data_IF_879646383289
#
_entry.id   IF_879646383289
#
_cell.length_a   1.000
_cell.length_b   1.000
_cell.length_c   1.000
_cell.angle_alpha   90.00
_cell.angle_beta   90.00
_cell.angle_gamma   90.00
#
_symmetry.space_group_name_H-M   'P 1'
#
loop_
_entity.id
_entity.type
_entity.pdbx_description
1 polymer ?
#
# COMPACT_ATOMS: atom_id res chain seq x y z
N UNK A 1 -43.28 8.26 -8.58
CA UNK A 1 -41.98 8.99 -9.54
C UNK A 1 -40.99 8.35 -8.65
N UNK A 2 -40.53 7.23 -8.62
CA UNK A 2 -39.60 6.35 -7.83
C UNK A 2 -37.89 6.59 -7.96
N UNK A 3 -37.14 7.85 -7.20
CA UNK A 3 -36.13 8.32 -7.54
C UNK A 3 -35.38 6.37 -7.61
N UNK A 4 -34.55 6.24 -7.96
CA UNK A 4 -33.65 4.95 -7.86
C UNK A 4 -32.34 5.49 -7.32
N UNK A 5 -31.63 4.22 -6.17
CA UNK A 5 -31.10 4.99 -5.30
C UNK A 5 -29.78 5.47 -6.50
N UNK A 6 -29.38 6.63 -6.11
CA UNK A 6 -28.11 6.92 -6.79
C UNK A 6 -26.75 6.28 -6.88
N UNK A 7 -26.33 5.43 -7.20
CA UNK A 7 -24.86 4.55 -7.08
C UNK A 7 -23.84 6.10 -6.65
N UNK A 8 -23.33 5.51 -5.61
CA UNK A 8 -22.68 6.88 -5.36
C UNK A 8 -21.24 6.73 -6.63
N UNK A 9 -20.35 7.95 -7.07
CA UNK A 9 -19.65 7.70 -7.35
C UNK A 9 -18.20 6.39 -7.36
N UNK A 10 -17.86 5.75 -8.59
CA UNK A 10 -17.08 4.87 -8.02
C UNK A 10 -15.73 5.23 -6.98
N UNK A 11 -15.52 6.34 -7.39
CA UNK A 11 -13.66 7.27 -6.76
C UNK A 11 -13.62 7.26 -5.15
N UNK A 12 -14.90 8.15 -4.66
CA UNK A 12 -15.08 7.64 -3.53
C UNK A 12 -14.59 6.33 -2.23
N UNK A 13 -15.87 5.67 -2.73
CA UNK A 13 -15.82 3.75 -2.59
C UNK A 13 -14.24 3.11 -2.68
N UNK A 14 -13.94 3.69 -3.92
CA UNK A 14 -12.94 2.61 -3.99
C UNK A 14 -11.30 3.05 -3.37
N UNK A 15 -11.48 4.44 -2.98
CA UNK A 15 -10.31 5.03 -2.12
C UNK A 15 -10.60 4.31 -0.98
N UNK A 16 -11.63 4.21 -0.28
CA UNK A 16 -12.43 3.99 1.29
C UNK A 16 -11.97 2.10 1.24
N UNK A 17 -12.14 1.70 -0.08
CA UNK A 17 -11.97 0.57 0.18
C UNK A 17 -10.50 0.13 0.39
N UNK A 18 -9.50 0.50 -0.86
CA UNK A 18 -7.93 0.35 -0.69
C UNK A 18 -7.38 1.16 0.40
N UNK A 19 -8.10 2.06 1.25
CA UNK A 19 -7.44 2.92 2.36
C UNK A 19 -7.36 2.00 3.40
N UNK A 20 -8.45 0.97 3.76
CA UNK A 20 -9.15 0.30 4.42
C UNK A 20 -8.35 -0.97 4.72
N UNK A 21 -7.91 -0.96 3.17
CA UNK A 21 -7.18 -2.53 3.26
C UNK A 21 -5.27 -2.36 3.44
N UNK A 22 -5.47 -1.29 3.18
CA UNK A 22 -3.56 -0.43 4.01
C UNK A 22 -4.13 -0.09 5.51
N UNK A 23 -5.46 0.04 6.35
CA UNK A 23 -5.07 -0.02 7.60
C UNK A 23 -5.35 -1.65 8.07
N UNK A 24 -5.92 -2.80 7.63
CA UNK A 24 -5.61 -3.93 7.88
C UNK A 24 -4.48 -4.13 8.01
N UNK A 25 -3.76 -4.01 6.71
CA UNK A 25 -2.07 -4.67 6.34
C UNK A 25 -1.39 -4.09 7.39
N UNK A 26 -1.82 -2.66 7.74
CA UNK A 26 -0.73 -2.49 9.06
C UNK A 26 -0.81 -3.11 9.98
N UNK A 27 -2.40 -3.49 10.50
CA UNK A 27 -2.53 -4.15 11.76
C UNK A 27 -1.63 -5.52 11.49
N UNK A 28 -1.72 -6.03 10.49
CA UNK A 28 -0.90 -7.46 10.40
C UNK A 28 0.15 -7.52 10.44
N UNK A 29 1.25 -6.36 10.15
CA UNK A 29 2.09 -6.23 10.31
C UNK A 29 2.91 -5.81 12.03
N UNK A 30 1.98 -5.29 12.60
CA UNK A 30 1.92 -4.98 13.91
C UNK A 30 1.77 -6.51 14.22
N UNK A 31 0.64 -7.01 14.03
CA UNK A 31 1.13 -8.28 14.80
C UNK A 31 1.98 -9.56 13.91
N UNK A 32 2.62 -9.74 12.87
CA UNK A 32 3.88 -9.98 12.56
C UNK A 32 4.92 -9.51 13.97
N UNK A 33 5.19 -7.73 14.16
CA UNK A 33 6.09 -7.87 14.49
C UNK A 33 6.09 -8.57 16.65
N UNK A 34 5.08 -8.33 17.09
CA UNK A 34 4.68 -8.68 17.92
C UNK A 34 4.87 -10.26 18.12
N UNK A 35 4.35 -11.01 17.26
CA UNK A 35 4.73 -12.47 17.35
C UNK A 35 5.42 -12.95 17.57
N UNK A 36 6.32 -12.58 16.04
CA UNK A 36 7.43 -13.10 15.50
C UNK A 36 8.61 -12.31 14.12
N UNK A 37 9.27 -11.15 14.95
CA UNK A 37 9.82 -10.03 13.47
C UNK A 37 10.78 -11.03 12.75
N UNK A 38 10.95 -12.12 12.96
CA UNK A 38 12.21 -13.19 12.58
C UNK A 38 11.22 -13.50 11.03
N UNK A 39 9.74 -13.72 11.40
CA UNK A 39 9.09 -13.80 9.53
C UNK A 39 9.61 -13.65 8.77
N UNK A 40 9.98 -11.77 8.66
CA UNK A 40 10.68 -10.99 7.69
C UNK A 40 12.25 -11.91 7.05
N UNK A 41 12.84 -12.63 7.72
CA UNK A 41 13.81 -12.69 7.59
C UNK A 41 14.49 -13.30 6.23
N UNK A 42 13.65 -14.25 5.70
CA UNK A 42 12.94 -14.66 3.94
C UNK A 42 13.15 -13.94 3.14
N UNK A 43 12.04 -12.77 3.31
CA UNK A 43 11.51 -12.24 2.42
C UNK A 43 12.06 -11.57 1.55
N UNK A 44 13.58 -11.25 1.36
CA UNK A 44 14.14 -10.37 0.30
C UNK A 44 15.31 -12.34 -0.19
N UNK A 45 15.17 -12.73 0.09
CA UNK A 45 16.13 -13.98 -0.57
C UNK A 45 16.09 -14.01 -1.86
N UNK A 46 14.84 -13.79 -2.37
CA UNK A 46 14.09 -14.15 -4.18
C UNK A 46 14.54 -12.96 -4.86
N UNK A 47 15.43 -12.03 -4.08
CA UNK A 47 15.83 -10.64 -4.96
C UNK A 47 16.47 -11.02 -5.62
N UNK A 48 16.26 -10.15 -6.94
CA UNK A 48 17.10 -10.22 -8.46
C UNK A 48 18.67 -9.80 -8.05
N UNK A 49 18.56 -8.53 -7.31
CA UNK A 49 19.51 -7.46 -6.95
C UNK A 49 20.16 -8.20 -6.28
N UNK A 50 22.01 -8.33 -5.59
CA UNK A 50 22.54 -8.39 -4.66
C UNK A 50 22.21 -7.53 -3.32
N UNK A 51 22.31 -6.45 -3.73
CA UNK A 51 22.63 -5.33 -2.69
C UNK A 51 21.30 -5.17 -2.04
N UNK A 52 19.94 -5.73 -2.51
CA UNK A 52 18.63 -5.57 -1.91
C UNK A 52 18.79 -7.17 -0.83
N UNK A 53 19.44 -7.94 -1.50
CA UNK A 53 19.47 -8.90 -0.38
C UNK A 53 20.10 -8.74 0.65
N UNK A 54 21.50 -8.01 0.15
CA UNK A 54 22.57 -7.72 1.44
C UNK A 54 22.38 -6.80 2.46
N UNK A 55 21.24 -5.65 2.05
CA UNK A 55 20.98 -4.80 2.66
C UNK A 55 19.76 -5.13 3.48
N UNK A 56 18.68 -5.73 2.80
CA UNK A 56 17.60 -6.69 3.99
C UNK A 56 18.30 -7.23 4.98
N UNK A 57 19.00 -8.43 4.76
CA UNK A 57 19.92 -9.00 5.63
C UNK A 57 20.76 -8.18 7.20
N UNK A 58 20.98 -7.01 6.43
CA UNK A 58 22.63 -6.35 7.04
C UNK A 58 21.62 -5.21 7.78
N UNK A 59 20.38 -4.37 7.09
CA UNK A 59 19.84 -3.45 8.02
C UNK A 59 18.34 -3.79 8.14
N UNK A 60 17.79 -4.42 7.85
CA UNK A 60 16.65 -4.38 8.27
C UNK A 60 16.87 -5.48 9.27
N UNK A 61 17.38 -6.74 8.84
CA UNK A 61 17.34 -7.68 9.92
C UNK A 61 17.73 -7.77 11.18
N UNK A 62 18.47 -5.94 11.04
CA UNK A 62 19.50 -5.80 12.04
C UNK A 62 18.52 -5.27 13.67
N UNK A 63 17.37 -4.99 12.90
CA UNK A 63 16.38 -4.43 13.24
C UNK A 63 14.99 -4.95 13.70
N UNK A 64 14.69 -5.87 13.01
CA UNK A 64 12.97 -6.45 12.35
C UNK A 64 11.89 -5.52 13.06
N UNK A 65 12.03 -5.10 14.25
CA UNK A 65 10.94 -4.54 15.29
C UNK A 65 10.94 -3.45 14.65
N UNK A 66 11.80 -2.56 14.34
CA UNK A 66 12.03 -1.10 13.83
C UNK A 66 11.03 -1.33 12.53
N UNK A 67 11.57 -1.69 11.92
CA UNK A 67 11.83 -1.57 10.09
C UNK A 67 10.25 -2.51 10.45
N UNK A 68 9.92 -3.35 10.78
CA UNK A 68 8.40 -3.43 10.46
C UNK A 68 7.42 -2.60 11.22
N UNK A 69 7.60 -1.80 12.29
CA UNK A 69 6.87 -0.97 12.45
C UNK A 69 6.84 0.25 11.61
N UNK A 70 7.74 0.59 11.34
CA UNK A 70 7.68 1.41 10.16
C UNK A 70 7.22 1.51 8.94
N UNK A 71 7.15 0.15 8.54
CA UNK A 71 6.45 -0.32 7.55
C UNK A 71 4.92 -0.31 7.66
N UNK A 72 4.39 -0.90 9.31
CA UNK A 72 2.93 -0.48 9.19
C UNK A 72 3.04 0.76 9.58
N UNK A 73 3.32 1.84 9.93
CA UNK A 73 3.25 3.34 10.21
C UNK A 73 2.94 3.69 8.92
N UNK A 74 3.89 3.44 7.71
CA UNK A 74 3.77 3.38 6.49
C UNK A 74 2.75 3.44 5.59
N UNK A 75 1.89 1.91 5.76
CA UNK A 75 0.67 1.53 5.20
C UNK A 75 -0.55 2.25 5.96
N UNK A 76 -0.55 2.56 7.35
CA UNK A 76 -1.72 3.21 8.11
C UNK A 76 -1.32 4.63 7.45
N UNK A 77 -0.51 5.23 7.32
CA UNK A 77 -0.67 7.21 6.79
C UNK A 77 -0.93 6.99 5.67
N UNK A 78 -0.46 6.01 4.70
CA UNK A 78 -1.11 5.82 2.94
C UNK A 78 -2.78 5.53 2.94
N UNK A 79 -2.90 4.22 4.20
CA UNK A 79 -4.33 4.29 4.02
C UNK A 79 -5.26 5.71 4.41
N UNK A 80 -4.78 5.64 5.81
CA UNK A 80 -5.23 7.45 6.46
C UNK A 80 -5.28 8.23 5.32
N UNK A 81 -4.66 8.59 4.32
CA UNK A 81 -4.30 9.52 3.74
C UNK A 81 -5.17 9.54 2.58
N UNK A 82 -5.92 8.23 2.02
CA UNK A 82 -7.17 7.85 1.26
C UNK A 82 -8.16 7.97 1.81
N UNK A 83 -8.26 7.80 3.27
CA UNK A 83 -9.36 8.14 3.42
C UNK A 83 -9.96 9.04 4.10
N UNK A 84 -9.10 9.76 4.61
CA UNK A 84 -9.52 11.55 4.71
C UNK A 84 -10.01 11.89 2.89
N UNK A 85 -9.46 11.41 1.99
CA UNK A 85 -9.70 12.33 0.79
C UNK A 85 -8.77 13.69 0.04
N UNK A 86 -9.49 14.29 -0.38
CA UNK A 86 -9.09 15.69 -0.77
C UNK A 86 -7.19 15.58 -1.68
N UNK A 87 -6.57 16.79 -0.93
CA UNK A 87 -5.61 16.36 -1.30
C UNK A 87 -4.81 15.83 -0.56
N UNK A 88 -4.76 14.98 0.09
CA UNK A 88 -4.42 13.71 0.87
C UNK A 88 -4.50 12.57 0.19
N UNK A 89 -5.59 12.16 -0.70
CA UNK A 89 -5.85 11.17 -1.36
C UNK A 89 -4.67 10.96 -2.52
N UNK A 90 -4.09 11.84 -2.53
CA UNK A 90 -2.70 12.36 -4.27
C UNK A 90 -1.41 11.49 -3.43
N UNK A 91 -1.78 11.65 -2.27
CA UNK A 91 -0.49 10.94 -1.58
C UNK A 91 -0.36 9.58 -1.17
N UNK A 92 -1.42 9.46 -1.03
CA UNK A 92 -2.16 7.89 -0.72
C UNK A 92 -2.01 7.42 -1.75
N UNK A 93 -2.66 7.93 -2.93
CA UNK A 93 -2.48 7.34 -4.08
C UNK A 93 -0.87 6.95 -5.05
N UNK A 94 -0.56 7.64 -4.74
CA UNK A 94 1.34 7.94 -5.43
C UNK A 94 2.11 6.55 -4.45
N UNK A 95 1.56 6.73 -2.96
CA UNK A 95 2.12 6.03 -2.25
C UNK A 95 2.15 4.61 -2.21
N UNK A 96 0.92 4.20 -2.35
CA UNK A 96 0.21 2.85 -2.31
C UNK A 96 0.62 2.18 -3.84
N UNK A 97 0.62 2.82 -4.80
CA UNK A 97 1.24 2.87 -6.02
C UNK A 97 2.87 2.70 -6.33
N UNK A 98 3.51 3.15 -5.23
CA UNK A 98 5.08 3.29 -5.20
C UNK A 98 5.17 1.99 -4.35
N UNK A 99 4.67 1.49 -3.64
CA UNK A 99 4.67 0.51 -2.54
C UNK A 99 4.70 -0.68 -3.22
N UNK A 100 3.82 -0.63 -4.03
CA UNK A 100 3.31 -1.95 -4.80
C UNK A 100 5.06 -1.93 -6.04
N UNK A 101 5.70 -1.13 -6.82
CA UNK A 101 6.33 -1.10 -7.80
C UNK A 101 7.64 -1.09 -6.29
N UNK A 102 7.52 -1.04 -5.61
CA UNK A 102 8.91 -1.29 -4.56
C UNK A 102 8.76 -3.15 -3.89
N UNK A 103 7.97 -3.32 -4.08
CA UNK A 103 7.74 -5.00 -3.49
C UNK A 103 8.40 -5.50 -4.33
N UNK A 104 8.15 -5.38 -6.11
CA UNK A 104 9.15 -5.83 -7.12
C UNK A 104 10.29 -5.95 -6.75
N UNK A 105 11.41 -5.24 -6.26
CA UNK A 105 12.68 -5.49 -5.44
C UNK A 105 13.04 -6.23 -4.90
N UNK A 106 11.92 -6.87 -4.33
CA UNK A 106 12.12 -8.26 -3.37
C UNK A 106 12.23 -9.92 -4.08
N UNK A 107 11.77 -9.53 -5.04
CA UNK A 107 11.85 -11.42 -6.07
C UNK A 107 10.89 -11.25 -7.07
N UNK A 108 10.80 -12.31 -8.12
CA UNK A 108 10.18 -12.28 -9.39
C UNK A 108 9.12 -12.60 -8.69
N UNK A 109 8.06 -13.74 -7.73
CA UNK A 109 7.50 -14.02 -7.38
C UNK A 109 6.33 -12.53 -7.12
N UNK A 110 6.59 -11.28 -6.45
CA UNK A 110 5.74 -10.45 -6.03
C UNK A 110 5.23 -9.58 -7.35
N UNK A 111 5.60 -10.25 -8.81
CA UNK A 111 4.74 -9.98 -10.21
C UNK A 111 3.40 -10.53 -9.82
N UNK A 112 3.60 -11.77 -9.70
CA UNK A 112 1.85 -12.11 -9.44
C UNK A 112 0.96 -11.53 -9.02
N UNK A 113 1.85 -10.62 -7.96
CA UNK A 113 0.92 -10.05 -6.75
C UNK A 113 0.82 -8.60 -7.54
N UNK A 114 2.07 -8.14 -7.92
CA UNK A 114 1.93 -6.12 -7.86
C UNK A 114 1.37 -6.29 -9.18
N UNK A 115 1.75 -6.82 -10.52
CA UNK A 115 0.61 -6.68 -11.86
C UNK A 115 -0.65 -6.79 -11.81
N UNK A 116 -1.61 -7.92 -11.14
CA UNK A 116 -2.88 -7.32 -10.80
C UNK A 116 -3.15 -6.10 -10.37
N UNK A 117 -2.25 -6.05 -9.03
CA UNK A 117 -3.01 -4.96 -8.01
C UNK A 117 -2.67 -3.52 -9.07
N UNK A 118 -1.78 -3.49 -9.52
CA UNK A 118 -1.27 -2.35 -10.37
C UNK A 118 -2.37 -2.14 -11.57
N UNK A 119 -3.03 -3.00 -12.08
CA UNK A 119 -3.76 -3.21 -12.88
C UNK A 119 -5.46 -2.47 -12.68
N UNK A 120 -5.60 -2.89 -11.69
CA UNK A 120 -6.67 -2.50 -10.26
C UNK A 120 -6.30 -0.98 -10.26
N UNK A 121 -5.39 -0.51 -9.28
CA UNK A 121 -4.89 0.69 -8.69
C UNK A 121 -4.70 1.61 -9.42
N UNK A 122 -4.28 1.60 -10.69
CA UNK A 122 -3.72 2.65 -11.59
C UNK A 122 -5.01 3.10 -11.97
N UNK A 123 -5.57 2.42 -12.48
CA UNK A 123 -7.42 3.33 -13.36
C UNK A 123 -8.18 3.33 -12.44
N UNK A 124 -7.91 3.46 -11.02
CA UNK A 124 -8.91 3.31 -9.78
C UNK A 124 -8.34 4.91 -9.23
N UNK A 125 -7.16 4.95 -9.48
CA UNK A 125 -6.41 6.30 -9.17
C UNK A 125 -6.63 7.19 -9.88
N UNK A 126 -6.42 7.14 -11.14
CA UNK A 126 -6.73 7.97 -12.58
C UNK A 126 -8.21 8.78 -12.47
N UNK A 127 -8.81 7.52 -12.15
CA UNK A 127 -10.51 8.23 -12.03
C UNK A 127 -10.92 9.03 -11.01
N UNK A 128 -10.27 8.90 -9.89
CA UNK A 128 -10.38 9.47 -8.37
C UNK A 128 -9.71 10.78 -8.70
N UNK A 129 -8.00 11.16 -8.86
CA UNK A 129 -7.68 12.16 -9.09
C UNK A 129 -8.57 12.85 -10.12
N UNK A 130 -9.03 12.46 -10.97
CA UNK A 130 -9.91 13.19 -12.13
C UNK A 130 -11.13 14.07 -11.83
N UNK A 131 -11.41 13.13 -10.98
CA UNK A 131 -12.69 14.11 -10.37
C UNK A 131 -12.42 15.13 -9.70
N UNK A 132 -13.22 16.00 -10.13
CA UNK A 132 -13.68 17.80 -9.43
C UNK A 132 -13.34 18.03 -8.10
N UNK A 133 -13.72 17.30 -7.62
CA UNK A 133 -13.89 17.50 -5.89
C UNK A 133 -12.29 16.92 -5.08
N UNK A 134 -11.25 16.64 -6.03
CA UNK A 134 -9.68 16.52 -5.58
C UNK A 134 -8.91 17.75 -5.71
N UNK A 135 -9.52 18.41 -7.15
CA UNK A 135 -8.96 19.40 -8.20
C UNK A 135 -9.12 20.88 -7.47
N UNK A 136 -10.19 20.78 -6.97
CA UNK A 136 -10.86 22.32 -6.43
C UNK A 136 -10.65 22.44 -4.71
N UNK A 137 -9.82 21.58 -3.94
CA UNK A 137 -9.43 21.97 -2.92
C UNK A 137 -7.94 22.64 -2.61
#
# INVERSE_FOLDING_TARGET
MMTAPRRPPPGPLARRVVGAFFLVTGGVHLGIVVADPEFYRPFADESLFPFVRDAWAEVVMARPEIYGLLLMAGEIALGGCLLVGGRAARVGWVGVIAFHLLLVLFGWGFLFWVVPALGLLVPLAWRDLSSPQVRGS
#
